data_IF_936582891336
#
_entry.id   IF_936582891336
#
_cell.length_a   1.000
_cell.length_b   1.000
_cell.length_c   1.000
_cell.angle_alpha   90.00
_cell.angle_beta   90.00
_cell.angle_gamma   90.00
#
_symmetry.space_group_name_H-M   'P 1'
#
loop_
_entity.id
_entity.type
_entity.pdbx_description
1 polymer ?
#
# COMPACT_ATOMS: atom_id res chain seq x y z
N UNK A 1 -10.87 29.07 -32.47
CA UNK A 1 -10.16 28.31 -33.35
C UNK A 1 -11.32 27.46 -34.61
N UNK A 2 -11.04 27.56 -36.12
CA UNK A 2 -12.31 27.89 -37.01
C UNK A 2 -11.85 26.33 -37.42
N UNK A 3 -12.48 25.26 -37.04
CA UNK A 3 -12.79 24.33 -37.66
C UNK A 3 -13.10 23.53 -38.98
N UNK A 4 -12.41 23.32 -39.99
CA UNK A 4 -13.00 23.19 -41.36
C UNK A 4 -13.15 22.23 -41.64
N UNK A 5 -15.01 21.97 -41.97
CA UNK A 5 -15.84 21.58 -42.27
C UNK A 5 -15.45 19.85 -42.64
N UNK A 6 -15.77 18.88 -41.53
CA UNK A 6 -15.05 17.79 -41.88
C UNK A 6 -13.63 17.19 -41.17
N UNK A 7 -12.72 18.03 -40.89
CA UNK A 7 -11.80 17.99 -39.78
C UNK A 7 -11.96 17.10 -38.81
N UNK A 8 -11.25 15.94 -38.40
CA UNK A 8 -10.84 15.76 -36.78
C UNK A 8 -9.87 17.00 -36.37
N UNK A 9 -9.98 17.45 -35.13
CA UNK A 9 -9.36 18.62 -34.48
C UNK A 9 -9.01 17.78 -33.18
N UNK A 10 -7.63 17.55 -33.04
CA UNK A 10 -7.37 17.30 -31.57
C UNK A 10 -6.59 18.85 -31.00
N UNK A 11 -7.27 18.94 -29.70
CA UNK A 11 -7.11 19.77 -28.68
C UNK A 11 -6.63 19.24 -27.33
N UNK A 12 -5.28 19.84 -27.04
CA UNK A 12 -4.80 19.33 -25.68
C UNK A 12 -5.10 20.69 -24.88
N UNK A 13 -5.49 20.10 -23.35
CA UNK A 13 -5.54 20.70 -22.53
C UNK A 13 -4.68 20.70 -21.43
N UNK A 14 -3.39 21.92 -21.03
CA UNK A 14 -3.20 21.91 -19.98
C UNK A 14 -4.02 21.75 -18.50
N UNK A 15 -3.85 20.83 -17.78
CA UNK A 15 -4.64 20.75 -16.54
C UNK A 15 -3.90 21.17 -14.72
N UNK A 16 -3.93 21.69 -14.53
CA UNK A 16 -3.16 21.84 -12.83
C UNK A 16 -3.95 21.48 -11.77
N UNK A 17 -3.97 20.72 -10.93
CA UNK A 17 -4.48 20.15 -9.55
C UNK A 17 -3.90 20.81 -8.20
N UNK A 18 -4.61 21.24 -7.79
CA UNK A 18 -3.43 21.75 -6.31
C UNK A 18 -3.37 20.33 -5.03
N UNK A 19 -4.58 19.15 -5.20
CA UNK A 19 -4.11 18.51 -4.43
C UNK A 19 -3.68 17.27 -5.08
N UNK A 20 -3.39 15.98 -4.85
CA UNK A 20 -2.52 14.77 -5.45
C UNK A 20 -4.59 13.85 -5.14
N UNK A 21 -3.84 12.75 -6.06
CA UNK A 21 -5.39 11.78 -6.06
C UNK A 21 -6.25 11.82 -7.42
N UNK A 22 -7.51 11.11 -7.34
CA UNK A 22 -7.71 10.79 -8.39
C UNK A 22 -8.82 11.86 -9.45
N UNK A 23 -8.77 12.40 -10.33
CA UNK A 23 -9.47 13.54 -11.03
C UNK A 23 -9.77 12.96 -12.07
N UNK A 24 -11.46 13.15 -11.85
CA UNK A 24 -12.06 12.41 -13.03
C UNK A 24 -12.89 14.14 -13.88
N UNK A 25 -11.84 13.63 -14.76
CA UNK A 25 -12.62 14.73 -16.03
C UNK A 25 -13.39 14.25 -17.13
N UNK A 26 -14.85 15.20 -16.97
CA UNK A 26 -16.18 15.00 -17.53
C UNK A 26 -16.39 16.22 -18.78
N UNK A 27 -16.58 15.96 -19.83
CA UNK A 27 -17.17 16.85 -21.27
C UNK A 27 -18.89 17.01 -20.69
N UNK A 28 -18.83 17.71 -20.53
CA UNK A 28 -20.41 18.13 -20.14
C UNK A 28 -21.33 19.13 -21.51
N UNK A 29 -20.56 19.90 -22.02
CA UNK A 29 -21.25 20.76 -22.76
C UNK A 29 -20.40 21.18 -23.90
N UNK A 30 -20.40 21.11 -24.76
CA UNK A 30 -19.67 21.83 -26.00
C UNK A 30 -20.27 22.63 -26.73
N UNK A 31 -19.84 24.04 -26.74
CA UNK A 31 -20.06 25.44 -27.54
C UNK A 31 -19.67 25.50 -29.00
N UNK A 32 -20.10 25.46 -30.22
CA UNK A 32 -19.74 25.24 -30.88
C UNK A 32 -20.25 26.58 -31.76
N UNK A 33 -19.05 27.46 -32.73
CA UNK A 33 -19.79 28.72 -33.59
C UNK A 33 -19.43 28.51 -34.93
N UNK A 34 -20.43 29.17 -35.76
CA UNK A 34 -20.19 29.13 -36.69
C UNK A 34 -18.96 29.57 -37.72
N UNK A 35 -18.60 30.08 -38.86
CA UNK A 35 -16.87 30.48 -39.33
C UNK A 35 -17.03 31.89 -38.80
N UNK A 36 -18.39 32.99 -38.97
CA UNK A 36 -18.33 33.98 -38.40
C UNK A 36 -18.18 34.72 -37.15
N UNK A 37 -18.30 33.78 -36.25
CA UNK A 37 -18.46 33.68 -34.93
C UNK A 37 -19.69 34.27 -34.27
N UNK A 38 -20.61 34.47 -35.00
CA UNK A 38 -22.01 34.97 -34.82
C UNK A 38 -23.35 34.11 -34.12
N UNK A 39 -23.20 32.90 -33.89
CA UNK A 39 -24.51 31.68 -34.09
C UNK A 39 -23.38 30.66 -33.14
N UNK A 40 -24.11 30.62 -31.92
CA UNK A 40 -23.40 29.87 -30.86
C UNK A 40 -24.48 28.63 -30.87
N UNK A 41 -24.10 27.11 -31.20
CA UNK A 41 -24.34 26.00 -30.75
C UNK A 41 -23.78 25.58 -29.76
N UNK A 42 -24.88 24.93 -28.94
CA UNK A 42 -24.51 24.41 -27.93
C UNK A 42 -25.16 22.81 -28.03
N UNK A 43 -23.83 21.95 -28.06
CA UNK A 43 -23.93 20.84 -27.98
C UNK A 43 -23.85 19.53 -26.69
N UNK A 44 -24.37 18.85 -26.42
CA UNK A 44 -24.26 17.94 -25.35
C UNK A 44 -24.11 16.61 -25.61
N UNK A 45 -23.11 15.86 -25.28
CA UNK A 45 -22.61 14.77 -25.79
C UNK A 45 -23.51 13.51 -25.45
N UNK A 46 -24.24 13.23 -26.96
CA UNK A 46 -24.93 11.98 -26.39
C UNK A 46 -24.52 10.68 -25.13
N UNK A 47 -23.38 10.54 -24.86
CA UNK A 47 -22.66 9.64 -23.66
C UNK A 47 -21.86 10.89 -23.26
N UNK A 48 -21.94 10.39 -21.97
CA UNK A 48 -20.86 10.36 -20.82
C UNK A 48 -19.64 10.28 -21.57
N UNK A 49 -18.86 11.63 -21.72
CA UNK A 49 -17.14 11.37 -22.34
C UNK A 49 -16.28 11.70 -20.67
N UNK A 50 -16.10 10.87 -20.22
CA UNK A 50 -15.13 10.89 -19.18
C UNK A 50 -13.64 10.35 -19.02
N UNK A 51 -12.86 10.92 -18.60
CA UNK A 51 -11.20 10.31 -18.45
C UNK A 51 -10.91 11.03 -16.96
N UNK A 52 -10.04 10.02 -16.50
CA UNK A 52 -9.54 9.75 -15.05
C UNK A 52 -8.30 10.29 -15.73
N UNK A 53 -7.39 11.40 -14.72
CA UNK A 53 -6.12 11.60 -14.82
C UNK A 53 -5.23 11.48 -13.06
N UNK A 54 -4.83 10.60 -12.54
CA UNK A 54 -3.73 10.72 -11.57
C UNK A 54 -2.50 11.45 -11.20
N UNK A 55 -3.21 12.64 -10.30
CA UNK A 55 -1.88 13.52 -9.92
C UNK A 55 -1.11 12.77 -8.42
N UNK A 56 -0.32 12.64 -9.42
CA UNK A 56 0.42 11.81 -8.23
C UNK A 56 1.49 13.32 -7.01
N UNK A 57 1.21 12.75 -5.85
CA UNK A 57 1.71 13.78 -4.38
C UNK A 57 3.07 14.27 -4.83
N UNK A 58 3.64 15.01 -4.42
CA UNK A 58 4.85 15.74 -4.40
C UNK A 58 5.98 15.01 -3.40
N UNK A 59 6.87 15.02 -3.77
CA UNK A 59 8.03 14.19 -3.02
C UNK A 59 9.02 15.05 -2.33
N UNK A 60 9.25 14.70 -1.22
CA UNK A 60 10.34 15.87 -0.45
C UNK A 60 11.59 14.46 0.27
N UNK A 61 12.46 14.94 0.09
CA UNK A 61 14.10 14.52 0.32
C UNK A 61 13.79 14.10 2.01
N UNK A 62 13.57 13.19 2.29
CA UNK A 62 14.18 12.75 4.04
C UNK A 62 15.57 12.93 4.53
N UNK A 63 15.95 13.63 5.09
CA UNK A 63 17.61 13.52 5.68
C UNK A 63 17.56 12.43 6.56
N UNK A 64 16.86 12.07 6.87
CA UNK A 64 16.77 10.71 7.99
C UNK A 64 17.65 9.36 7.54
N UNK A 65 18.82 9.09 8.03
CA UNK A 65 18.89 7.49 8.40
C UNK A 65 17.97 7.50 8.84
N UNK A 66 16.99 6.46 8.38
CA UNK A 66 16.52 5.02 8.68
C UNK A 66 17.76 3.97 9.73
N UNK A 67 18.32 4.21 10.64
CA UNK A 67 19.01 3.38 11.74
C UNK A 67 18.22 1.94 11.53
N UNK A 68 18.09 1.22 10.60
CA UNK A 68 18.40 -0.48 10.85
C UNK A 68 19.54 -0.57 11.46
N UNK A 69 18.68 -1.40 12.43
CA UNK A 69 19.57 -2.09 13.65
C UNK A 69 20.32 -3.31 12.41
N UNK A 70 21.77 -3.56 12.72
CA UNK A 70 22.02 -4.45 11.85
C UNK A 70 21.11 -5.81 11.24
N UNK A 71 20.03 -5.76 11.72
CA UNK A 71 19.44 -7.05 12.06
C UNK A 71 18.62 -7.24 10.33
N UNK A 72 19.42 -5.99 9.40
CA UNK A 72 18.42 -6.35 7.82
C UNK A 72 19.57 -7.26 7.15
N UNK A 73 19.96 -7.76 7.68
CA UNK A 73 21.01 -9.00 7.01
C UNK A 73 19.84 -10.86 7.61
N UNK A 74 20.00 -11.00 6.48
CA UNK A 74 19.27 -12.59 6.18
C UNK A 74 19.33 -13.21 7.56
N UNK A 75 19.70 -12.74 9.15
CA UNK A 75 19.41 -13.46 10.30
C UNK A 75 18.76 -12.50 11.01
N UNK A 76 17.65 -11.93 10.38
CA UNK A 76 16.32 -11.08 11.32
C UNK A 76 16.56 -12.10 12.88
N UNK A 77 16.64 -11.89 14.03
CA UNK A 77 16.61 -12.60 15.10
C UNK A 77 15.64 -12.45 15.53
N UNK A 78 14.20 -11.69 14.68
CA UNK A 78 12.86 -11.85 15.41
C UNK A 78 12.20 -12.86 14.33
N UNK A 79 12.06 -13.59 15.11
CA UNK A 79 11.09 -15.11 14.58
C UNK A 79 9.49 -14.85 14.61
N UNK A 80 8.74 -15.33 14.24
CA UNK A 80 7.31 -15.30 14.31
C UNK A 80 6.73 -16.42 15.32
N UNK A 81 6.41 -15.81 16.75
CA UNK A 81 6.01 -16.64 17.45
C UNK A 81 5.10 -17.20 17.55
N UNK A 82 4.17 -17.03 16.37
CA UNK A 82 2.54 -17.78 16.02
C UNK A 82 2.87 -19.47 14.76
N UNK A 83 4.58 -19.20 13.77
CA UNK A 83 4.20 -19.97 12.81
C UNK A 83 5.47 -20.78 13.38
N UNK A 84 5.57 -22.47 12.92
CA UNK A 84 6.64 -23.15 12.62
C UNK A 84 7.14 -22.69 11.06
N UNK A 85 8.42 -22.49 10.62
CA UNK A 85 9.08 -22.18 9.75
C UNK A 85 9.67 -23.37 9.58
N UNK A 86 11.46 -22.88 8.71
CA UNK A 86 12.26 -23.92 8.27
C UNK A 86 13.73 -23.54 8.22
N UNK A 87 13.97 -22.45 9.37
CA UNK A 87 14.64 -22.19 9.64
C UNK A 87 16.01 -22.93 10.97
N UNK A 88 16.94 -23.68 10.75
CA UNK A 88 17.32 -24.37 11.89
C UNK A 88 18.08 -23.81 12.39
N UNK A 89 18.45 -22.08 12.73
CA UNK A 89 19.22 -21.44 13.92
C UNK A 89 18.33 -21.19 15.02
N UNK A 90 16.72 -20.91 14.83
CA UNK A 90 16.14 -20.87 16.04
C UNK A 90 15.33 -22.13 15.83
N UNK A 91 15.27 -22.74 17.34
CA UNK A 91 13.96 -23.25 17.32
C UNK A 91 12.61 -22.84 18.36
N UNK A 92 11.65 -22.85 17.74
CA UNK A 92 10.38 -22.19 17.77
C UNK A 92 9.80 -23.01 19.16
N UNK A 93 9.98 -24.49 18.93
CA UNK A 93 9.29 -25.04 19.73
C UNK A 93 9.88 -26.87 19.46
N UNK A 94 9.47 -27.23 20.97
CA UNK A 94 10.09 -29.16 20.34
C UNK A 94 8.72 -29.57 20.86
N UNK A 95 8.19 -30.49 20.24
CA UNK A 95 7.15 -31.48 19.99
C UNK A 95 7.57 -32.74 20.25
N UNK A 96 6.38 -33.83 20.48
CA UNK A 96 6.88 -35.16 20.09
C UNK A 96 6.47 -35.47 18.48
N UNK A 97 7.25 -36.08 17.57
CA UNK A 97 7.69 -36.67 16.38
C UNK A 97 5.71 -37.33 15.90
N UNK A 98 5.65 -36.28 14.77
CA UNK A 98 4.59 -37.25 14.35
C UNK A 98 4.94 -37.34 12.84
N UNK A 99 3.88 -38.44 12.25
CA UNK A 99 4.10 -39.52 11.01
C UNK A 99 3.69 -38.14 10.05
N UNK A 100 5.18 -37.99 9.24
CA UNK A 100 5.71 -36.41 8.02
C UNK A 100 6.61 -35.47 7.97
N UNK A 101 7.09 -35.58 9.39
CA UNK A 101 8.12 -35.18 10.31
C UNK A 101 9.65 -35.47 9.77
N UNK A 102 10.23 -34.48 9.35
CA UNK A 102 11.24 -34.37 8.29
C UNK A 102 12.21 -35.49 10.10
N UNK A 103 13.01 -36.36 9.31
CA UNK A 103 13.89 -37.02 10.05
C UNK A 103 15.52 -35.64 10.65
N UNK A 104 15.79 -34.88 9.78
CA UNK A 104 16.80 -33.62 10.13
C UNK A 104 16.14 -33.09 11.56
N UNK A 105 14.82 -32.68 11.75
CA UNK A 105 14.41 -31.93 13.13
C UNK A 105 14.23 -32.56 14.35
N UNK A 106 14.57 -34.15 14.36
CA UNK A 106 14.74 -35.03 15.42
C UNK A 106 15.44 -34.24 16.47
N UNK A 107 15.35 -33.90 17.57
CA UNK A 107 16.14 -33.42 19.23
C UNK A 107 16.80 -34.60 19.24
N UNK A 108 17.71 -35.07 19.30
CA UNK A 108 18.52 -36.74 19.59
C UNK A 108 18.57 -36.60 20.89
N UNK A 109 19.39 -35.44 21.79
CA UNK A 109 19.47 -35.34 23.03
C UNK A 109 18.43 -35.21 24.10
N UNK A 110 17.24 -34.84 23.43
CA UNK A 110 16.24 -34.86 24.02
C UNK A 110 14.94 -36.18 23.99
N UNK A 111 15.51 -36.85 22.54
CA UNK A 111 14.91 -37.81 22.81
C UNK A 111 15.63 -39.09 22.94
N UNK A 112 16.94 -38.65 23.46
CA UNK A 112 17.55 -40.22 24.15
C UNK A 112 16.92 -39.91 25.90
N UNK A 113 16.61 -38.48 26.60
CA UNK A 113 16.38 -38.02 27.47
C UNK A 113 14.83 -38.32 28.05
N UNK A 114 13.54 -38.41 26.60
CA UNK A 114 12.52 -38.72 27.40
C UNK A 114 11.81 -39.63 27.03
N UNK A 115 13.00 -40.74 26.49
CA UNK A 115 12.55 -42.05 25.24
C UNK A 115 11.40 -42.06 24.26
N UNK A 116 10.98 -41.26 23.91
CA UNK A 116 10.10 -40.36 22.83
C UNK A 116 10.89 -39.85 21.74
N UNK A 117 10.51 -39.98 20.93
CA UNK A 117 10.83 -38.75 19.79
C UNK A 117 10.74 -37.52 19.43
N UNK A 118 11.44 -36.39 19.63
CA UNK A 118 11.11 -35.39 19.72
C UNK A 118 11.59 -34.26 18.50
N UNK A 119 11.01 -33.68 18.03
CA UNK A 119 11.16 -32.92 17.17
C UNK A 119 11.70 -31.47 16.96
N UNK A 120 12.01 -30.47 16.60
CA UNK A 120 12.23 -29.29 16.50
C UNK A 120 11.40 -28.92 15.47
N UNK A 121 10.63 -28.10 16.04
CA UNK A 121 9.96 -26.69 15.45
C UNK A 121 10.70 -25.39 14.96
N UNK A 122 11.28 -25.28 13.94
CA UNK A 122 12.15 -24.16 13.86
C UNK A 122 11.33 -22.98 13.69
N UNK A 123 11.70 -21.48 13.81
CA UNK A 123 11.36 -20.35 13.39
C UNK A 123 11.07 -19.83 11.95
N UNK A 124 10.28 -19.05 11.67
CA UNK A 124 9.72 -18.57 10.71
C UNK A 124 10.17 -17.02 11.06
N UNK A 125 11.50 -16.68 10.13
CA UNK A 125 12.14 -15.33 9.87
C UNK A 125 10.58 -14.60 9.78
N UNK A 126 10.92 -13.19 10.38
CA UNK A 126 9.81 -12.35 10.01
C UNK A 126 10.71 -11.65 8.56
N UNK A 127 9.79 -11.90 7.18
CA UNK A 127 10.27 -11.21 6.07
C UNK A 127 9.80 -9.71 5.88
N UNK A 128 8.75 -9.17 6.43
CA UNK A 128 8.61 -7.66 6.19
C UNK A 128 8.76 -7.27 7.50
N UNK A 129 9.75 -6.23 7.27
CA UNK A 129 10.21 -5.66 8.58
C UNK A 129 8.96 -4.02 8.72
N UNK A 130 8.91 -3.23 8.14
CA UNK A 130 8.25 -2.15 7.87
C UNK A 130 6.61 -2.59 7.45
N UNK A 131 5.79 -1.59 8.29
CA UNK A 131 4.98 -1.33 8.09
C UNK A 131 4.48 0.46 8.03
N UNK A 132 4.20 0.45 6.92
CA UNK A 132 3.33 1.95 6.75
C UNK A 132 2.09 2.01 6.52
N UNK A 133 1.33 2.54 7.71
CA UNK A 133 -0.19 2.83 7.79
C UNK A 133 -0.68 3.73 7.14
N UNK A 134 -1.71 3.76 6.12
CA UNK A 134 -1.97 5.20 5.85
C UNK A 134 -3.44 5.52 6.65
N UNK A 135 -3.70 6.41 7.30
CA UNK A 135 -4.59 6.47 7.95
C UNK A 135 -5.66 7.69 7.18
N UNK A 136 -6.45 7.57 6.85
CA UNK A 136 -7.28 8.82 5.65
C UNK A 136 -8.64 9.41 6.58
N UNK A 137 -8.93 8.59 7.54
CA UNK A 137 -9.88 9.66 8.33
C UNK A 137 -10.21 8.96 9.82
N UNK A 138 -10.31 9.58 11.04
CA UNK A 138 -10.36 9.01 11.90
C UNK A 138 -11.60 9.97 13.08
N UNK A 139 -13.01 9.13 12.91
CA UNK A 139 -13.91 9.82 13.95
C UNK A 139 -15.16 9.97 12.69
N UNK A 140 -15.97 11.41 13.33
CA UNK A 140 -17.26 11.57 12.61
C UNK A 140 -16.70 13.25 11.59
N UNK A 141 -15.44 13.56 11.69
CA UNK A 141 -15.26 14.93 11.14
C UNK A 141 -14.40 14.54 9.89
N UNK A 142 -14.99 15.06 8.72
CA UNK A 142 -14.71 15.01 7.38
C UNK A 142 -13.02 15.62 7.18
N UNK A 143 -12.04 14.79 6.67
CA UNK A 143 -10.59 14.99 6.42
C UNK A 143 -10.63 16.37 5.69
N UNK A 144 -9.49 16.74 6.09
CA UNK A 144 -9.37 18.47 5.47
C UNK A 144 -8.37 17.52 4.60
N UNK A 145 -8.61 18.18 3.23
CA UNK A 145 -8.16 18.04 1.69
C UNK A 145 -6.75 18.51 1.75
N UNK A 146 -6.61 19.24 2.57
CA UNK A 146 -4.82 19.58 2.55
C UNK A 146 -4.50 18.53 3.90
N UNK A 147 -4.77 17.76 4.41
CA UNK A 147 -4.77 16.94 5.01
C UNK A 147 -3.97 15.75 4.51
N UNK A 148 -4.98 15.58 4.07
CA UNK A 148 -4.69 13.90 3.15
C UNK A 148 -3.92 14.27 1.91
N UNK A 149 -3.43 15.55 1.77
CA UNK A 149 -2.47 15.89 0.96
C UNK A 149 -1.20 15.99 1.50
N UNK A 150 -0.96 16.17 2.70
CA UNK A 150 -0.10 16.01 3.37
C UNK A 150 0.50 14.65 3.43
N UNK A 151 -0.40 14.06 4.38
CA UNK A 151 -0.13 12.24 4.85
C UNK A 151 0.06 11.29 3.06
N UNK A 152 -0.68 11.87 2.00
CA UNK A 152 -0.06 11.30 1.28
C UNK A 152 1.68 11.35 0.74
N UNK A 153 1.79 12.80 0.43
CA UNK A 153 3.16 13.28 0.16
C UNK A 153 3.75 12.51 1.38
N UNK A 154 3.96 12.70 2.58
CA UNK A 154 4.74 11.94 3.69
C UNK A 154 4.86 10.77 3.29
N UNK A 155 4.02 9.60 3.27
CA UNK A 155 3.50 8.45 2.99
C UNK A 155 4.60 7.94 1.65
N UNK A 156 4.67 8.66 1.07
CA UNK A 156 5.07 8.65 -0.75
C UNK A 156 6.84 8.69 -0.26
N UNK A 157 6.59 9.90 0.08
CA UNK A 157 8.06 9.94 0.25
C UNK A 157 9.13 9.25 1.40
N UNK A 158 8.17 8.98 2.35
CA UNK A 158 9.21 7.89 3.10
C UNK A 158 9.18 6.45 2.87
N UNK A 159 8.29 5.47 1.54
CA UNK A 159 8.02 5.10 0.57
C UNK A 159 9.26 5.08 -0.36
N UNK A 160 9.64 6.52 -0.63
CA UNK A 160 10.41 6.41 -2.00
C UNK A 160 11.65 6.64 -1.11
N UNK A 161 11.91 7.07 0.10
CA UNK A 161 13.43 6.84 0.74
C UNK A 161 13.32 5.25 1.13
N UNK A 162 12.85 4.59 1.81
CA UNK A 162 12.54 3.17 2.20
C UNK A 162 13.03 1.99 0.87
N UNK A 163 12.80 2.55 -0.12
CA UNK A 163 13.13 2.16 -1.82
C UNK A 163 14.26 2.52 -2.09
N UNK A 164 15.03 3.51 -1.97
CA UNK A 164 15.83 3.98 -2.29
C UNK A 164 17.48 3.44 -1.56
N UNK A 165 16.88 3.34 -0.38
CA UNK A 165 17.73 2.33 0.93
C UNK A 165 17.73 0.88 0.08
N UNK A 166 17.22 0.22 -0.77
CA UNK A 166 16.75 -0.89 -1.07
C UNK A 166 15.64 -1.96 0.11
N UNK A 167 15.41 -0.87 0.84
CA UNK A 167 14.05 -1.80 1.80
C UNK A 167 12.80 -2.18 1.62
N UNK A 168 12.50 -3.11 1.35
CA UNK A 168 11.31 -4.06 1.27
C UNK A 168 10.10 -3.48 2.12
N UNK A 169 9.01 -3.00 1.91
CA UNK A 169 8.01 -2.63 3.16
C UNK A 169 6.64 -2.74 2.44
N UNK A 170 5.63 -3.19 3.45
CA UNK A 170 4.06 -3.00 3.15
C UNK A 170 3.46 -1.23 3.63
N UNK A 171 2.72 -1.34 2.48
CA UNK A 171 1.27 -0.45 2.56
C UNK A 171 0.28 -0.78 3.46
N UNK A 172 -0.17 -0.47 4.29
CA UNK A 172 -1.90 -1.21 4.71
C UNK A 172 -2.24 -0.10 4.97
N UNK A 173 -3.53 0.24 4.53
CA UNK A 173 -4.79 1.00 4.60
C UNK A 173 -6.14 0.17 4.87
N UNK A 174 -7.30 0.94 5.23
CA UNK A 174 -8.39 0.73 5.70
C UNK A 174 -9.15 0.69 4.20
N UNK A 175 -9.88 0.19 3.66
CA UNK A 175 -10.84 0.00 2.34
C UNK A 175 -12.27 -0.17 2.96
N UNK A 176 -13.00 1.58 3.28
CA UNK A 176 -14.26 1.26 3.77
C UNK A 176 -15.33 1.05 2.69
N UNK A 177 -14.98 0.90 1.71
CA UNK A 177 -16.11 0.68 0.58
C UNK A 177 -16.11 -0.94 0.54
N UNK A 178 -15.64 -1.94 0.70
CA UNK A 178 -15.47 -3.39 1.09
C UNK A 178 -15.53 -3.63 2.51
N UNK A 179 -15.36 -2.63 3.39
CA UNK A 179 -14.73 -2.77 4.44
C UNK A 179 -13.49 -3.76 5.06
N UNK A 180 -12.36 -3.92 4.32
CA UNK A 180 -11.43 -4.92 4.27
C UNK A 180 -10.21 -4.26 4.67
N UNK A 181 -8.88 -4.27 5.46
CA UNK A 181 -7.87 -4.52 5.94
C UNK A 181 -6.87 -4.37 4.60
N UNK A 182 -6.63 -3.57 3.68
CA UNK A 182 -5.45 -4.06 2.92
C UNK A 182 -4.07 -3.45 3.06
N UNK A 183 -2.98 -4.58 2.30
CA UNK A 183 -1.82 -4.75 2.78
C UNK A 183 -1.11 -4.96 1.21
N UNK A 184 -0.11 -3.98 1.12
CA UNK A 184 0.78 -4.26 -0.47
C UNK A 184 2.09 -4.41 0.00
N UNK A 185 2.74 -5.54 -0.44
CA UNK A 185 3.99 -5.39 -0.40
C UNK A 185 5.07 -4.58 -1.40
N UNK A 186 5.74 -3.40 -1.43
CA UNK A 186 6.27 -2.49 -2.25
C UNK A 186 7.78 -3.12 -2.14
N UNK A 187 8.01 -3.59 -3.54
CA UNK A 187 9.54 -3.73 -3.61
C UNK A 187 10.58 -2.58 -4.56
N UNK A 188 9.55 -1.95 -5.06
CA UNK A 188 9.86 -1.27 -6.40
C UNK A 188 9.10 -0.05 -6.75
N UNK A 189 9.78 1.22 -7.31
CA UNK A 189 8.95 1.92 -7.62
C UNK A 189 7.77 2.10 -8.31
N UNK A 190 8.13 0.85 -9.12
CA UNK A 190 6.85 0.49 -10.01
C UNK A 190 5.47 0.09 -9.15
N UNK A 191 5.84 -0.93 -8.19
CA UNK A 191 4.73 -1.08 -7.16
C UNK A 191 4.09 -0.09 -6.86
N UNK A 192 5.07 0.84 -6.28
CA UNK A 192 4.75 1.99 -5.38
C UNK A 192 3.62 2.67 -6.25
N UNK A 193 3.77 3.38 -7.56
CA UNK A 193 3.24 3.87 -8.56
C UNK A 193 1.93 3.55 -8.72
N UNK A 194 1.56 1.82 -8.79
CA UNK A 194 0.66 1.43 -9.59
C UNK A 194 -0.05 1.04 -8.23
N UNK A 195 0.14 0.97 -7.18
CA UNK A 195 -0.91 1.67 -5.71
C UNK A 195 -1.57 2.76 -5.57
N UNK A 196 -1.03 3.57 -6.00
CA UNK A 196 -0.67 5.23 -5.98
C UNK A 196 -2.57 5.52 -6.39
N UNK A 197 -3.24 4.81 -7.03
CA UNK A 197 -4.85 4.97 -7.57
C UNK A 197 -5.60 4.55 -6.68
N UNK A 198 -4.97 3.31 -6.17
CA UNK A 198 -5.70 2.81 -4.70
C UNK A 198 -5.79 3.62 -3.48
N UNK A 199 -4.98 4.21 -2.95
CA UNK A 199 -4.45 5.30 -1.72
C UNK A 199 -4.59 6.30 -1.90
N UNK A 200 -5.05 7.02 -2.80
CA UNK A 200 -5.55 8.37 -3.29
C UNK A 200 -6.70 8.11 -3.68
N UNK A 201 -7.63 7.39 -3.56
CA UNK A 201 -9.06 6.65 -3.91
C UNK A 201 -9.55 6.15 -3.04
N UNK A 202 -8.90 6.12 -1.60
CA UNK A 202 -9.29 5.82 -0.13
C UNK A 202 -10.35 6.54 0.42
N UNK A 203 -11.77 6.07 0.37
CA UNK A 203 -12.34 7.09 1.21
C UNK A 203 -12.37 6.80 2.69
N UNK A 204 -12.43 8.13 3.45
CA UNK A 204 -11.77 8.47 4.99
C UNK A 204 -12.96 7.65 5.77
N UNK A 205 -12.81 6.61 6.40
CA UNK A 205 -13.57 6.00 7.29
C UNK A 205 -14.40 6.98 8.38
N UNK A 206 -15.69 6.09 8.71
CA UNK A 206 -16.76 6.55 9.82
C UNK A 206 -16.99 5.82 11.16
N UNK A 207 -16.38 4.99 10.90
CA UNK A 207 -16.29 3.86 12.07
C UNK A 207 -16.14 3.88 13.50
N UNK A 208 -15.34 5.20 13.57
CA UNK A 208 -14.83 5.54 14.57
C UNK A 208 -13.25 4.80 14.72
N UNK A 209 -13.16 3.93 14.23
CA UNK A 209 -11.68 2.64 14.43
C UNK A 209 -10.77 3.27 13.60
N UNK A 210 -9.71 3.05 14.35
CA UNK A 210 -7.99 3.28 13.43
C UNK A 210 -7.58 2.54 12.78
N UNK A 211 -7.00 3.08 11.43
CA UNK A 211 -6.37 1.62 10.69
C UNK A 211 -5.38 1.01 11.41
N UNK A 212 -4.98 1.06 12.43
CA UNK A 212 -4.40 0.31 13.53
C UNK A 212 -4.96 -0.66 14.19
N UNK A 213 -6.13 0.20 14.15
CA UNK A 213 -7.04 -0.83 15.16
C UNK A 213 -7.53 -2.10 13.86
N UNK A 214 -8.04 -1.67 12.77
CA UNK A 214 -8.31 -2.47 12.08
C UNK A 214 -6.84 -3.67 11.32
N UNK A 215 -5.96 -2.98 11.39
CA UNK A 215 -4.40 -3.85 11.13
C UNK A 215 -4.53 -4.91 12.29
N UNK A 216 -4.58 -4.67 13.62
CA UNK A 216 -4.85 -5.30 14.93
C UNK A 216 -5.99 -6.40 14.75
N UNK A 217 -6.96 -6.36 14.79
CA UNK A 217 -8.30 -7.18 14.15
C UNK A 217 -7.64 -8.15 12.92
N UNK A 218 -6.79 -7.72 12.17
CA UNK A 218 -6.63 -8.77 11.00
C UNK A 218 -5.00 -9.32 11.56
N UNK A 219 -4.14 -8.88 12.37
CA UNK A 219 -2.94 -9.16 12.98
C UNK A 219 -2.70 -11.00 12.78
N UNK A 220 -3.76 -11.96 12.98
CA UNK A 220 -3.56 -13.06 12.70
C UNK A 220 -3.17 -13.84 11.63
N UNK A 221 -3.31 -12.93 10.43
CA UNK A 221 -2.51 -13.00 9.47
C UNK A 221 -1.49 -12.40 8.86
N UNK A 222 -0.77 -11.46 9.51
CA UNK A 222 -0.13 -10.26 9.07
C UNK A 222 1.04 -10.02 10.59
N UNK A 223 2.17 -10.09 10.10
CA UNK A 223 3.32 -10.25 11.32
C UNK A 223 4.34 -8.90 10.84
N UNK A 224 4.72 -7.64 11.42
CA UNK A 224 5.80 -6.90 11.25
C UNK A 224 6.57 -6.82 12.43
N UNK A 225 7.66 -6.18 12.34
CA UNK A 225 8.51 -5.59 13.30
C UNK A 225 8.43 -4.64 13.32
N UNK A 226 8.37 -3.27 12.65
CA UNK A 226 8.44 -1.99 12.76
C UNK A 226 6.75 -1.53 12.08
N UNK A 227 6.20 -0.81 12.95
CA UNK A 227 4.59 -0.18 12.41
C UNK A 227 5.09 1.66 12.66
N UNK A 228 4.69 2.13 11.38
CA UNK A 228 4.98 3.79 10.76
C UNK A 228 3.61 4.30 10.77
#
# INVERSE_FOLDING_TARGET
MAAPSRSNTDTDFLLKSRHAGKVRLSLQKMICYDSFGLFPVKTVPSREISAFALVVPESFSLETQIAYGESTNMDSDEYSMKKAGYDPSETFAIREYQPGDRIRQIHWKLTEKFDNLMVRDYGLPIQNTILLLLETGYGTEEADADCLDALAEALYSVSQELLSQQIIHSIGWQNHEENTFQCVEVETEEDLNALLPELLGAVPGRDGMSVADHYMESREQLEFAHMV
#
